data_IF_000227462980
#
_entry.id   IF_000227462980
#
_cell.length_a   1.000
_cell.length_b   1.000
_cell.length_c   1.000
_cell.angle_alpha   90.00
_cell.angle_beta   90.00
_cell.angle_gamma   90.00
#
_symmetry.space_group_name_H-M   'P 1'
#
loop_
_entity.id
_entity.type
_entity.pdbx_description
1 polymer ?
#
# COMPACT_ATOMS: atom_id res chain seq x y z
N UNK A 1 42.37 -22.33 17.32
CA UNK A 1 42.87 -21.05 17.15
C UNK A 1 42.88 -20.54 16.40
N UNK A 2 41.51 -19.29 15.77
CA UNK A 2 41.50 -18.68 14.86
C UNK A 2 42.49 -17.87 14.55
N UNK A 3 42.22 -16.82 13.33
CA UNK A 3 42.12 -15.67 13.48
C UNK A 3 40.76 -15.44 12.40
N UNK A 4 39.84 -14.72 12.42
CA UNK A 4 39.43 -13.48 12.95
C UNK A 4 39.19 -12.85 10.85
N UNK A 5 38.04 -12.87 10.45
CA UNK A 5 38.11 -11.95 9.38
C UNK A 5 37.72 -10.67 9.56
N UNK A 6 38.54 -9.98 9.13
CA UNK A 6 39.02 -8.80 8.58
C UNK A 6 37.64 -7.86 8.27
N UNK A 7 37.14 -7.02 9.31
CA UNK A 7 35.97 -6.09 9.17
C UNK A 7 36.44 -4.68 8.31
N UNK A 8 35.99 -4.54 6.70
CA UNK A 8 36.52 -3.12 6.40
C UNK A 8 35.85 -2.02 7.04
N UNK A 9 35.86 -2.03 7.89
CA UNK A 9 36.04 -0.19 8.23
C UNK A 9 36.07 0.61 7.00
N UNK A 10 35.05 1.64 6.82
CA UNK A 10 35.20 2.81 5.95
C UNK A 10 34.98 3.58 6.45
N UNK A 11 36.39 4.28 6.09
CA UNK A 11 36.94 5.67 6.88
C UNK A 11 36.27 6.92 6.30
N UNK A 12 35.78 8.12 7.01
CA UNK A 12 34.82 8.76 6.51
C UNK A 12 35.05 9.68 5.42
N UNK A 13 34.01 9.86 4.71
CA UNK A 13 33.65 10.85 3.98
C UNK A 13 32.77 11.92 4.29
N UNK A 14 33.52 13.19 3.85
CA UNK A 14 32.84 14.48 3.96
C UNK A 14 31.05 14.74 4.07
N UNK A 15 30.52 15.38 5.02
CA UNK A 15 29.00 15.59 4.41
C UNK A 15 28.96 15.88 3.00
N UNK A 16 28.97 15.54 1.79
CA UNK A 16 28.40 15.31 0.40
C UNK A 16 26.85 15.21 0.13
N UNK A 17 26.59 15.92 0.07
CA UNK A 17 24.50 15.71 -0.39
C UNK A 17 24.70 14.09 -0.82
N UNK A 18 24.11 13.55 -0.46
CA UNK A 18 23.99 12.25 -1.30
C UNK A 18 22.54 12.28 -2.06
N UNK A 19 23.06 12.24 -3.54
CA UNK A 19 21.92 12.27 -4.53
C UNK A 19 21.26 10.53 -5.23
N UNK A 20 20.28 10.21 -4.66
CA UNK A 20 19.76 9.02 -5.09
C UNK A 20 18.91 8.90 -6.20
N UNK A 21 19.55 9.50 -7.13
CA UNK A 21 19.38 9.88 -8.46
C UNK A 21 19.74 8.35 -9.36
N UNK A 22 20.80 7.67 -9.10
CA UNK A 22 21.29 6.15 -9.18
C UNK A 22 19.83 5.55 -8.83
N UNK A 23 19.24 5.36 -7.59
CA UNK A 23 18.57 4.54 -7.20
C UNK A 23 17.38 4.69 -8.42
N UNK A 24 16.88 6.26 -8.42
CA UNK A 24 15.90 6.36 -9.47
C UNK A 24 15.45 5.71 -11.04
N UNK A 25 16.94 6.10 -11.21
CA UNK A 25 17.07 5.47 -12.56
C UNK A 25 17.20 3.51 -12.97
N UNK A 26 17.90 2.95 -11.55
CA UNK A 26 17.58 1.70 -11.21
C UNK A 26 16.25 0.78 -11.34
N UNK A 27 15.64 1.71 -10.18
CA UNK A 27 13.93 0.70 -9.88
C UNK A 27 13.31 0.41 -11.73
N UNK A 28 13.25 1.38 -12.34
CA UNK A 28 12.07 1.01 -13.75
C UNK A 28 13.10 -0.34 -14.43
N UNK A 29 14.49 -0.89 -14.21
CA UNK A 29 15.22 -2.08 -14.18
C UNK A 29 14.75 -3.18 -13.62
N UNK A 30 14.20 -2.84 -12.35
CA UNK A 30 14.08 -3.73 -11.07
C UNK A 30 13.22 -4.62 -11.26
N UNK A 31 13.26 -5.96 -10.76
CA UNK A 31 11.93 -6.95 -11.21
C UNK A 31 11.14 -6.54 -10.16
N UNK A 32 10.90 -5.72 -9.38
CA UNK A 32 9.86 -4.97 -8.36
C UNK A 32 9.10 -4.01 -9.61
N UNK A 33 10.00 -3.01 -10.42
CA UNK A 33 8.96 -2.38 -11.44
C UNK A 33 8.19 -3.24 -12.48
N UNK A 34 8.61 -4.17 -12.74
CA UNK A 34 8.38 -5.01 -14.21
C UNK A 34 6.08 -6.07 -13.26
N UNK A 35 6.92 -6.33 -11.94
CA UNK A 35 5.86 -6.89 -11.31
C UNK A 35 4.50 -5.59 -10.91
N UNK A 36 5.23 -4.45 -10.67
CA UNK A 36 4.60 -3.13 -10.87
C UNK A 36 3.66 -2.80 -11.81
N UNK A 37 4.20 -2.55 -12.77
CA UNK A 37 4.21 -2.44 -14.40
C UNK A 37 2.91 -3.57 -14.54
N UNK A 38 3.03 -4.49 -14.48
CA UNK A 38 2.19 -5.93 -15.15
C UNK A 38 0.99 -5.37 -14.52
N UNK A 39 0.79 -5.20 -13.31
CA UNK A 39 -0.84 -4.65 -12.76
C UNK A 39 -0.88 -3.35 -12.61
N UNK A 40 -0.70 -2.46 -13.34
CA UNK A 40 -0.64 -1.27 -13.47
C UNK A 40 -2.78 -0.71 -13.50
N UNK A 41 -3.43 -1.68 -14.53
CA UNK A 41 -4.75 -0.96 -14.48
C UNK A 41 -5.48 -2.10 -13.80
N UNK A 42 -4.87 -2.82 -12.21
CA UNK A 42 -5.97 -3.87 -11.61
C UNK A 42 -6.87 -2.87 -10.86
N UNK A 43 -6.47 -2.24 -10.18
CA UNK A 43 -6.94 -1.09 -8.98
C UNK A 43 -7.96 0.07 -9.66
N UNK A 44 -7.20 0.67 -10.87
CA UNK A 44 -8.11 1.39 -11.79
C UNK A 44 -9.23 0.70 -12.26
N UNK A 45 -9.44 -0.24 -12.87
CA UNK A 45 -10.38 -0.51 -13.74
C UNK A 45 -11.71 -0.80 -12.96
N UNK A 46 -11.75 -1.04 -11.24
CA UNK A 46 -13.07 -0.95 -10.51
C UNK A 46 -13.40 0.27 -10.41
N UNK A 47 -12.58 1.64 -10.81
CA UNK A 47 -13.10 2.87 -10.31
C UNK A 47 -14.37 3.23 -11.71
N UNK A 48 -14.18 2.39 -12.67
CA UNK A 48 -15.06 2.73 -14.15
C UNK A 48 -16.93 2.25 -13.77
N UNK A 49 -17.35 3.12 -14.61
CA UNK A 49 -18.70 3.17 -14.81
C UNK A 49 -19.24 1.61 -14.34
N UNK A 50 -18.91 0.56 -15.24
CA UNK A 50 -19.10 -0.98 -14.68
C UNK A 50 -18.67 -1.46 -13.61
N UNK A 51 -18.17 -0.55 -12.75
CA UNK A 51 -17.74 -1.11 -10.92
C UNK A 51 -16.55 -2.50 -10.56
N UNK A 52 -17.84 -2.94 -10.13
CA UNK A 52 -17.34 -4.43 -9.37
C UNK A 52 -17.08 -5.42 -10.51
N UNK A 53 -18.33 -5.13 -10.81
CA UNK A 53 -18.16 -6.69 -12.49
C UNK A 53 -17.06 -6.68 -13.46
N UNK A 54 -17.54 -5.30 -13.71
CA UNK A 54 -16.37 -4.63 -15.38
C UNK A 54 -14.69 -4.70 -14.79
N UNK A 55 -14.80 -4.46 -13.16
CA UNK A 55 -13.20 -4.20 -12.50
C UNK A 55 -12.71 -5.89 -12.92
N UNK A 56 -13.59 -6.64 -12.05
CA UNK A 56 -12.92 -8.40 -12.15
C UNK A 56 -12.98 -8.83 -13.60
N UNK A 57 -14.01 -8.42 -14.57
CA UNK A 57 -13.76 -9.01 -16.13
C UNK A 57 -12.10 -8.43 -16.87
N UNK A 58 -12.13 -7.21 -16.73
CA UNK A 58 -11.18 -6.37 -17.38
C UNK A 58 -9.91 -6.96 -16.20
N UNK A 59 -10.21 -7.01 -15.03
CA UNK A 59 -8.25 -7.63 -14.41
C UNK A 59 -8.42 -8.94 -14.84
N UNK A 60 -9.10 -10.00 -15.14
CA UNK A 60 -9.12 -11.01 -16.00
C UNK A 60 -8.34 -11.11 -17.29
N UNK A 61 -9.17 -10.71 -17.90
CA UNK A 61 -8.14 -10.07 -19.30
C UNK A 61 -7.07 -9.88 -19.43
N UNK A 62 -6.94 -9.03 -18.15
CA UNK A 62 -5.54 -7.99 -18.68
C UNK A 62 -4.28 -8.97 -17.44
N UNK A 63 -4.66 -9.53 -16.68
CA UNK A 63 -3.91 -10.66 -15.80
C UNK A 63 -3.17 -11.50 -17.07
N UNK A 64 -4.52 -12.32 -17.80
CA UNK A 64 -4.17 -13.15 -18.89
C UNK A 64 -3.25 -12.90 -19.73
N UNK A 65 -3.09 -11.57 -20.19
CA UNK A 65 -2.46 -10.96 -20.95
C UNK A 65 -0.93 -10.42 -20.52
N UNK A 66 -0.89 -10.62 -19.35
CA UNK A 66 0.59 -9.89 -18.40
C UNK A 66 0.44 -8.62 -18.14
N UNK A 67 -0.54 -7.78 -18.37
CA UNK A 67 -0.18 -6.65 -18.28
C UNK A 67 0.04 -5.99 -19.38
N UNK A 68 0.01 -6.25 -20.96
CA UNK A 68 0.61 -6.10 -21.91
C UNK A 68 -0.25 -5.32 -22.47
N UNK A 69 -1.07 -4.10 -22.39
CA UNK A 69 -2.46 -3.76 -23.20
C UNK A 69 -0.99 -2.07 -23.19
N UNK A 70 -1.67 -1.37 -24.31
CA UNK A 70 -1.19 -0.62 -24.97
C UNK A 70 -1.53 0.69 -23.76
N UNK A 71 -2.28 0.89 -23.44
CA UNK A 71 -2.61 1.83 -22.62
C UNK A 71 -2.42 1.57 -21.04
N UNK A 72 -2.62 2.95 -20.36
CA UNK A 72 -2.90 2.93 -18.96
C UNK A 72 -4.20 3.79 -18.37
N UNK A 73 -4.66 2.88 -17.44
CA UNK A 73 -5.92 3.35 -16.51
C UNK A 73 -5.32 4.70 -15.43
N UNK A 74 -6.23 5.74 -15.57
CA UNK A 74 -5.82 6.50 -14.24
C UNK A 74 -7.02 6.49 -12.89
N UNK A 75 -6.24 6.92 -11.98
CA UNK A 75 -6.68 6.77 -10.56
C UNK A 75 -8.18 7.77 -10.75
N UNK A 76 -8.97 7.67 -10.16
CA UNK A 76 -10.14 8.84 -9.72
C UNK A 76 -9.13 9.02 -8.66
N UNK A 77 -9.52 10.77 -8.44
CA UNK A 77 -9.29 11.90 -7.69
C UNK A 77 -9.48 11.47 -6.19
N UNK A 78 -8.15 11.98 -5.38
CA UNK A 78 -8.65 11.60 -3.71
C UNK A 78 -9.52 12.53 -3.42
N UNK A 79 -10.85 13.29 -4.00
CA UNK A 79 -11.77 13.96 -3.35
C UNK A 79 -12.96 13.18 -3.22
N UNK A 80 -13.24 12.95 -2.28
CA UNK A 80 -14.36 12.26 -1.78
C UNK A 80 -15.50 12.70 -1.77
N UNK A 81 -16.27 13.44 -2.65
CA UNK A 81 -17.80 14.24 -2.26
C UNK A 81 -18.56 13.10 -1.91
N UNK A 82 -18.72 13.01 -0.55
CA UNK A 82 -19.92 11.74 0.10
C UNK A 82 -21.06 12.46 0.18
N UNK A 83 -22.24 12.19 -0.82
CA UNK A 83 -23.51 12.21 -0.40
C UNK A 83 -23.86 10.51 0.30
N UNK A 84 -23.46 10.79 1.74
CA UNK A 84 -23.71 9.43 2.52
C UNK A 84 -25.16 9.07 2.83
N UNK A 85 -25.38 7.91 2.87
CA UNK A 85 -26.98 7.47 3.52
C UNK A 85 -26.78 6.56 5.00
N UNK A 86 -27.22 7.14 6.00
CA UNK A 86 -26.91 6.53 6.84
C UNK A 86 -27.14 4.77 6.61
N UNK A 87 -26.74 4.13 6.96
CA UNK A 87 -26.37 2.46 6.98
C UNK A 87 -26.47 1.97 8.31
N UNK A 88 -28.24 1.09 8.74
CA UNK A 88 -28.31 0.36 9.59
C UNK A 88 -27.17 -0.77 9.74
N UNK A 89 -26.59 -0.44 10.39
CA UNK A 89 -25.43 -2.08 11.08
C UNK A 89 -26.43 -2.54 11.96
N UNK A 90 -26.42 -4.37 11.91
CA UNK A 90 -26.51 -5.27 12.69
C UNK A 90 -25.99 -5.15 14.11
N UNK A 91 -26.42 -5.24 15.33
CA UNK A 91 -25.83 -5.71 16.48
C UNK A 91 -24.55 -6.65 16.10
N UNK A 92 -24.07 -6.73 17.12
CA UNK A 92 -22.89 -8.10 17.03
C UNK A 92 -23.29 -9.05 17.71
N UNK A 93 -22.66 -10.13 17.36
CA UNK A 93 -22.99 -11.41 17.37
C UNK A 93 -21.97 -12.76 17.27
N UNK A 94 -21.37 -13.12 18.81
CA UNK A 94 -20.88 -14.02 19.05
C UNK A 94 -20.90 -15.35 18.67
N UNK A 95 -19.75 -15.93 18.15
CA UNK A 95 -18.81 -16.26 17.97
C UNK A 95 -18.25 -14.99 16.52
N UNK A 96 -19.07 -14.78 15.79
CA UNK A 96 -18.79 -14.81 14.38
C UNK A 96 -18.54 -12.78 14.55
N UNK A 97 -18.82 -12.15 15.18
CA UNK A 97 -18.77 -10.75 15.58
C UNK A 97 -18.40 -10.48 16.87
N UNK A 98 -17.46 -8.95 17.22
CA UNK A 98 -17.54 -8.40 18.24
C UNK A 98 -17.60 -7.19 18.39
N UNK A 99 -17.77 -6.29 19.59
CA UNK A 99 -17.92 -5.17 19.20
C UNK A 99 -16.80 -4.18 19.31
N UNK A 100 -16.34 -2.82 19.25
CA UNK A 100 -15.18 -2.50 18.76
C UNK A 100 -14.18 -2.29 20.33
N UNK A 101 -14.65 -1.80 21.54
CA UNK A 101 -13.64 -2.35 22.46
C UNK A 101 -13.03 -3.79 22.83
N UNK A 102 -13.43 -4.93 22.38
CA UNK A 102 -13.28 -5.75 22.46
C UNK A 102 -12.37 -6.15 21.30
N UNK A 103 -12.39 -5.73 20.01
CA UNK A 103 -11.55 -5.42 19.49
C UNK A 103 -10.47 -4.37 19.17
N UNK A 104 -10.27 -3.48 19.73
CA UNK A 104 -8.82 -2.86 20.13
C UNK A 104 -8.81 -3.22 21.26
N UNK A 105 -8.84 -3.81 22.55
CA UNK A 105 -7.88 -4.89 23.61
C UNK A 105 -7.40 -6.14 23.18
N UNK A 106 -7.86 -6.53 21.98
CA UNK A 106 -7.34 -7.93 21.39
C UNK A 106 -5.93 -7.31 20.50
N UNK A 107 -5.89 -6.00 20.39
CA UNK A 107 -4.75 -5.40 19.58
C UNK A 107 -3.69 -5.33 20.36
N UNK A 108 -3.67 -5.55 21.68
CA UNK A 108 -2.68 -5.07 22.75
C UNK A 108 -1.96 -3.44 22.25
N UNK A 109 -3.48 -2.32 21.56
CA UNK A 109 -2.34 -0.96 21.28
C UNK A 109 -2.36 -0.48 22.84
N UNK A 110 -1.45 0.11 23.20
CA UNK A 110 -1.60 1.00 23.70
C UNK A 110 -0.66 1.99 23.69
N UNK A 111 -0.31 3.64 24.35
CA UNK A 111 0.17 4.54 24.46
C UNK A 111 0.41 4.73 25.96
N UNK A 112 1.61 5.83 26.43
CA UNK A 112 1.68 5.95 27.29
C UNK A 112 1.03 7.36 27.87
N UNK A 113 -0.04 7.64 28.60
CA UNK A 113 -0.70 8.65 29.44
C UNK A 113 0.11 10.10 29.24
N UNK A 114 -0.20 10.78 29.05
CA UNK A 114 0.26 12.38 29.27
C UNK A 114 1.37 12.47 28.02
N UNK A 115 0.97 11.78 26.93
CA UNK A 115 2.06 11.89 25.39
C UNK A 115 1.10 13.01 24.61
N UNK A 116 1.41 13.92 24.07
CA UNK A 116 1.11 14.83 23.33
C UNK A 116 0.52 13.82 22.27
N UNK A 117 -0.98 14.19 21.74
CA UNK A 117 -1.75 13.48 20.70
C UNK A 117 -1.69 13.52 19.47
N UNK A 118 -1.07 12.31 18.55
CA UNK A 118 -0.54 12.22 17.51
C UNK A 118 -1.17 12.81 16.12
N UNK A 119 -2.68 12.18 16.12
CA UNK A 119 -3.52 12.93 15.47
C UNK A 119 -3.85 14.22 15.37
N UNK A 120 -3.35 15.09 14.84
CA UNK A 120 -4.23 16.63 14.02
C UNK A 120 -5.11 16.76 13.58
N UNK A 121 -5.95 17.47 13.83
CA UNK A 121 -7.34 18.18 12.81
C UNK A 121 -6.96 19.25 12.21
#
# INVERSE_FOLDING_TARGET
>A
VSPETSETETTGTKDEVISLKSYSAAFPRSPAHTDLWGVRNLRPSFGTRAGMLGGVLYSGVDTMLRGRVPWTLKHHGAGVSFRAFSISYPPFEPPLSTDLLTSVALTGTNHAEGQAIQLRV
#
